data_IF_921468624329
#
_entry.id   IF_921468624329
#
_cell.length_a   1.000
_cell.length_b   1.000
_cell.length_c   1.000
_cell.angle_alpha   90.00
_cell.angle_beta   90.00
_cell.angle_gamma   90.00
#
_symmetry.space_group_name_H-M   'P 1'
#
loop_
_entity.id
_entity.type
_entity.pdbx_description
1 polymer ?
#
# COMPACT_ATOMS: atom_id res chain seq x y z
N UNK A 1 10.43 10.55 -8.61
CA UNK A 1 10.24 11.65 -7.62
C UNK A 1 10.84 11.25 -6.09
N UNK A 2 11.79 11.81 -5.86
CA UNK A 2 12.52 11.59 -4.65
C UNK A 2 11.47 11.95 -3.06
N UNK A 3 11.03 10.84 -2.62
CA UNK A 3 10.17 10.60 -1.58
C UNK A 3 11.13 9.94 -0.54
N UNK A 4 10.97 10.32 1.16
CA UNK A 4 11.58 8.86 1.96
C UNK A 4 10.57 8.20 2.02
N UNK A 5 9.20 7.94 1.35
CA UNK A 5 8.62 6.83 1.87
C UNK A 5 9.03 5.49 0.80
N UNK A 6 9.01 4.37 1.15
CA UNK A 6 9.56 3.02 0.71
C UNK A 6 8.65 2.79 -0.19
N UNK A 7 7.39 2.82 -0.32
CA UNK A 7 6.07 2.37 -0.93
C UNK A 7 5.99 3.48 -2.24
N UNK A 8 5.96 3.60 -3.17
CA UNK A 8 5.60 4.27 -4.24
C UNK A 8 5.01 3.68 -5.72
N UNK A 9 4.20 3.52 -5.76
CA UNK A 9 3.11 3.03 -6.80
C UNK A 9 2.75 3.47 -7.84
N UNK A 10 3.06 3.84 -8.95
CA UNK A 10 2.51 4.84 -10.28
C UNK A 10 1.28 4.10 -10.97
N UNK A 11 0.50 5.05 -11.29
CA UNK A 11 -0.56 4.48 -12.13
C UNK A 11 -1.68 5.36 -12.78
N UNK A 12 -2.47 5.09 -12.87
CA UNK A 12 -3.72 6.04 -13.30
C UNK A 12 -5.00 6.00 -12.57
N UNK A 13 -5.58 7.29 -12.32
CA UNK A 13 -6.30 7.44 -12.11
C UNK A 13 -7.73 6.46 -12.44
N UNK A 14 -8.44 5.69 -11.95
CA UNK A 14 -9.50 4.94 -12.85
C UNK A 14 -10.95 5.58 -12.30
N UNK A 15 -11.21 6.36 -10.97
CA UNK A 15 -12.22 6.80 -10.75
C UNK A 15 -11.76 7.75 -9.19
N UNK A 16 -12.61 8.63 -8.96
CA UNK A 16 -12.86 9.42 -8.07
C UNK A 16 -14.34 9.57 -7.33
N UNK A 17 -14.29 9.14 -6.16
CA UNK A 17 -16.16 9.42 -5.82
C UNK A 17 -15.92 10.31 -4.23
N UNK A 18 -16.17 11.58 -4.52
CA UNK A 18 -16.58 12.35 -3.52
C UNK A 18 -17.47 12.33 -2.72
N UNK A 19 -17.41 12.74 -1.38
CA UNK A 19 -18.04 12.66 -0.34
C UNK A 19 -18.42 14.19 -0.44
N UNK A 20 -18.81 14.41 1.38
CA UNK A 20 -18.95 15.57 1.52
C UNK A 20 -17.90 16.63 1.52
N UNK A 21 -16.66 16.17 2.57
CA UNK A 21 -15.17 16.73 2.61
C UNK A 21 -14.48 15.54 2.35
N UNK A 22 -14.28 14.46 2.16
CA UNK A 22 -13.36 13.24 1.92
C UNK A 22 -14.00 12.75 0.15
N UNK A 23 -12.90 11.99 -0.26
CA UNK A 23 -13.12 11.05 -1.72
C UNK A 23 -12.12 10.29 -1.38
N UNK A 24 -12.08 9.05 -2.01
CA UNK A 24 -12.05 7.76 -1.97
C UNK A 24 -11.70 7.60 -3.71
N UNK A 25 -10.00 7.99 -4.13
CA UNK A 25 -9.69 7.76 -5.25
C UNK A 25 -8.63 6.20 -5.63
N UNK A 26 -9.30 5.85 -6.49
CA UNK A 26 -8.66 4.57 -7.04
C UNK A 26 -7.55 4.87 -7.98
N UNK A 27 -6.69 4.42 -7.34
CA UNK A 27 -5.05 4.11 -8.70
C UNK A 27 -4.92 2.92 -9.14
N UNK A 28 -5.20 2.44 -10.63
CA UNK A 28 -4.90 1.40 -11.11
C UNK A 28 -2.95 0.89 -11.47
N UNK A 29 -2.54 0.33 -10.36
CA UNK A 29 -1.15 0.36 -10.23
C UNK A 29 -0.89 -0.89 -11.29
N UNK A 30 -1.46 -1.57 -11.65
CA UNK A 30 -1.29 -2.92 -12.64
C UNK A 30 -2.03 -3.33 -13.00
N UNK A 31 -2.43 -4.17 -14.16
CA UNK A 31 -3.75 -4.84 -14.81
C UNK A 31 -4.80 -5.54 -13.78
N UNK A 32 -5.62 -4.77 -13.99
CA UNK A 32 -6.60 -5.22 -12.38
C UNK A 32 -6.87 -4.78 -11.15
N UNK A 33 -5.27 -4.53 -10.85
CA UNK A 33 -4.85 -3.96 -9.62
C UNK A 33 -5.21 -2.45 -9.04
N UNK A 34 -5.98 -2.37 -7.90
CA UNK A 34 -6.34 -0.71 -7.77
C UNK A 34 -5.74 -0.72 -6.65
N UNK A 35 -5.15 0.77 -6.17
CA UNK A 35 -4.80 0.80 -4.36
C UNK A 35 -6.07 2.03 -4.54
N UNK A 36 -6.86 2.35 -3.32
CA UNK A 36 -7.74 3.34 -2.67
C UNK A 36 -6.75 3.94 -2.12
N UNK A 37 -7.16 5.36 -2.15
CA UNK A 37 -6.80 6.24 -1.41
C UNK A 37 -7.71 7.48 -0.83
N UNK A 38 -8.10 7.79 1.00
CA UNK A 38 -9.03 8.24 1.02
C UNK A 38 -8.48 9.65 1.43
N UNK A 39 -8.69 10.53 0.82
CA UNK A 39 -7.90 11.70 0.91
C UNK A 39 -9.10 13.32 0.73
N UNK A 40 -9.16 14.54 1.35
CA UNK A 40 -9.70 15.08 1.05
C UNK A 40 -10.23 15.85 -0.41
N UNK A 41 -11.45 15.93 -0.39
CA UNK A 41 -11.42 16.91 -1.66
C UNK A 41 -11.07 17.72 -2.23
N UNK A 42 -10.50 18.58 -1.28
CA UNK A 42 -9.74 19.99 -1.05
C UNK A 42 -9.07 19.48 -1.96
N UNK A 43 -8.02 18.66 -1.47
CA UNK A 43 -6.79 17.83 -2.39
C UNK A 43 -7.16 17.22 -3.51
N UNK A 44 -7.97 16.39 -3.60
CA UNK A 44 -8.09 15.88 -5.00
C UNK A 44 -8.74 17.15 -6.05
N UNK A 45 -8.98 18.15 -5.67
CA UNK A 45 -9.13 19.42 -6.61
C UNK A 45 -7.58 19.98 -6.68
N UNK A 46 -6.85 20.07 -5.51
CA UNK A 46 -5.32 20.89 -5.83
C UNK A 46 -4.45 20.12 -6.42
N UNK A 47 -4.50 18.62 -6.79
CA UNK A 47 -3.81 17.66 -7.41
C UNK A 47 -4.68 17.57 -8.78
N UNK A 48 -5.28 18.44 -8.94
CA UNK A 48 -6.66 17.75 -10.87
C UNK A 48 -6.60 16.48 -10.54
N UNK A 49 -7.09 15.57 -9.91
CA UNK A 49 -7.19 14.11 -9.93
C UNK A 49 -8.75 13.84 -10.30
N UNK A 50 -8.54 13.46 -11.66
CA UNK A 50 -9.64 12.56 -11.85
C UNK A 50 -9.05 11.45 -12.65
N UNK A 51 -10.01 10.61 -13.60
CA UNK A 51 -10.15 9.37 -14.43
C UNK A 51 -9.06 9.71 -15.15
N UNK A 52 -8.22 9.39 -15.86
CA UNK A 52 -6.96 8.72 -16.74
C UNK A 52 -6.06 9.75 -16.49
N UNK A 53 -5.73 10.46 -15.47
CA UNK A 53 -4.53 11.29 -15.14
C UNK A 53 -3.35 10.16 -14.37
N UNK A 54 -2.36 10.59 -14.63
CA UNK A 54 -1.82 9.91 -13.78
C UNK A 54 -1.42 10.43 -12.09
N UNK A 55 -0.99 9.28 -11.30
CA UNK A 55 -1.14 9.39 -10.27
C UNK A 55 -0.30 8.46 -9.75
N UNK A 56 0.42 8.91 -8.57
CA UNK A 56 1.53 7.45 -7.40
C UNK A 56 0.94 7.65 -6.34
N UNK A 57 0.44 6.49 -5.93
CA UNK A 57 0.32 6.36 -4.30
C UNK A 57 1.59 5.97 -3.51
N UNK A 58 1.41 6.68 -2.29
CA UNK A 58 2.90 6.63 -1.86
C UNK A 58 1.97 6.22 -0.19
N UNK A 59 3.00 5.37 0.50
CA UNK A 59 2.57 4.19 1.65
C UNK A 59 4.06 4.45 2.79
N UNK A 60 3.89 4.72 3.90
CA UNK A 60 4.97 4.89 4.65
C UNK A 60 5.11 3.67 5.32
N UNK A 61 6.45 2.75 5.24
CA UNK A 61 6.66 1.27 5.50
C UNK A 61 5.82 1.10 6.77
N UNK A 62 6.19 2.07 7.84
CA UNK A 62 5.13 2.39 9.71
C UNK A 62 3.90 1.99 9.48
N UNK A 63 2.95 2.24 7.94
CA UNK A 63 1.96 2.12 7.81
C UNK A 63 1.17 0.98 7.47
N UNK A 64 2.04 -0.58 6.80
CA UNK A 64 1.68 -1.32 6.32
C UNK A 64 1.95 -1.97 7.59
N UNK A 65 0.94 -3.38 7.05
CA UNK A 65 0.66 -4.22 8.26
C UNK A 65 0.95 -5.61 7.65
N UNK A 66 0.81 -7.02 8.28
CA UNK A 66 0.70 -8.33 7.72
C UNK A 66 0.38 -8.98 7.92
N UNK A 67 -0.06 -9.93 7.73
CA UNK A 67 -1.11 -11.09 8.18
C UNK A 67 -0.53 -12.23 7.53
N UNK A 68 -0.78 -13.58 8.12
CA UNK A 68 -0.62 -15.34 7.37
C UNK A 68 -0.94 -15.30 6.71
N UNK A 69 -0.54 -15.74 5.47
CA UNK A 69 -1.52 -15.91 4.29
C UNK A 69 -2.26 -17.66 4.67
N UNK A 70 -2.88 -17.99 4.04
CA UNK A 70 -4.04 -18.90 4.42
C UNK A 70 -5.10 -18.88 5.46
N UNK A 71 -5.02 -17.87 6.26
CA UNK A 71 -6.30 -17.47 6.91
C UNK A 71 -7.28 -16.51 6.21
N UNK A 72 -8.83 -17.11 6.44
CA UNK A 72 -9.56 -16.41 5.98
C UNK A 72 -10.21 -15.07 6.88
N UNK A 73 -9.24 -13.89 6.68
CA UNK A 73 -9.09 -12.78 7.26
C UNK A 73 -9.93 -12.02 6.55
N UNK A 74 -11.38 -11.37 6.85
CA UNK A 74 -11.70 -10.50 6.25
C UNK A 74 -11.71 -9.26 7.28
N UNK A 75 -11.05 -7.93 6.78
CA UNK A 75 -10.27 -7.26 7.27
C UNK A 75 -11.42 -5.53 6.28
N UNK A 76 -11.25 -4.85 6.98
CA UNK A 76 -11.98 -3.70 6.62
C UNK A 76 -10.83 -2.67 5.51
N UNK A 77 -9.71 -3.04 6.05
CA UNK A 77 -8.40 -2.42 4.85
C UNK A 77 -8.56 -2.20 3.54
N UNK A 78 -8.83 -1.42 2.69
CA UNK A 78 -9.37 -1.79 1.81
C UNK A 78 -8.17 -1.83 0.63
N UNK A 79 -7.21 -2.26 0.78
CA UNK A 79 -5.64 -2.23 0.36
C UNK A 79 -5.28 -3.51 0.56
N UNK A 80 -5.37 -4.85 -0.06
CA UNK A 80 -5.06 -5.41 0.66
C UNK A 80 -3.61 -6.48 -0.36
N UNK A 81 -2.43 -6.64 -0.43
CA UNK A 81 -1.47 -7.49 -1.38
C UNK A 81 -1.67 -8.78 -0.74
N UNK A 82 -1.17 -9.96 -1.74
CA UNK A 82 -1.21 -11.19 -1.43
C UNK A 82 0.38 -11.36 -2.39
N UNK A 83 1.33 -11.50 -1.59
CA UNK A 83 2.51 -11.81 -1.93
C UNK A 83 3.06 -13.02 -1.16
N UNK A 84 4.46 -12.97 -1.92
CA UNK A 84 5.41 -14.12 -1.26
C UNK A 84 6.45 -12.98 -0.20
N UNK A 85 6.90 -13.61 0.64
CA UNK A 85 8.00 -12.94 1.47
C UNK A 85 9.61 -12.78 0.27
N UNK A 86 10.05 -11.68 -0.14
CA UNK A 86 10.96 -11.93 -0.43
C UNK A 86 12.86 -11.28 0.45
N UNK A 87 11.83 -10.67 1.24
CA UNK A 87 13.43 -9.82 1.63
C UNK A 87 12.99 -9.57 3.46
N UNK A 88 13.82 -10.02 4.39
CA UNK A 88 13.47 -10.02 5.89
C UNK A 88 14.49 -8.96 6.22
N UNK A 89 14.92 -8.12 7.25
CA UNK A 89 15.70 -7.65 7.38
C UNK A 89 15.46 -7.01 9.08
N UNK A 90 15.85 -7.44 10.07
CA UNK A 90 15.51 -7.25 11.37
C UNK A 90 16.83 -6.39 11.86
N UNK A 91 16.00 -5.63 12.31
CA UNK A 91 17.19 -4.29 13.13
C UNK A 91 17.83 -5.05 15.11
N UNK A 92 17.00 -3.67 15.44
CA UNK A 92 17.68 -3.85 17.29
C UNK A 92 16.33 -4.45 18.07
N UNK A 93 15.21 -3.46 17.17
CA UNK A 93 13.75 -3.79 17.47
C UNK A 93 12.62 -3.93 16.61
N UNK A 94 12.78 -3.06 15.96
CA UNK A 94 12.14 -3.66 14.30
C UNK A 94 12.62 -4.04 13.00
N UNK A 95 12.21 -4.62 12.51
CA UNK A 95 12.44 -5.01 11.06
C UNK A 95 11.96 -4.68 10.06
N UNK A 96 12.26 -4.65 9.00
CA UNK A 96 12.04 -4.46 7.41
C UNK A 96 11.42 -5.83 6.84
N UNK A 97 10.54 -6.05 6.06
CA UNK A 97 9.76 -7.05 5.43
C UNK A 97 9.33 -6.66 4.28
N UNK A 98 9.58 -7.11 3.30
CA UNK A 98 9.43 -6.73 1.84
C UNK A 98 8.18 -8.00 1.05
N UNK A 99 7.09 -7.87 0.67
CA UNK A 99 7.12 -8.90 -0.38
C UNK A 99 6.78 -8.54 -1.70
N UNK A 100 7.25 -9.39 -2.36
CA UNK A 100 6.43 -9.18 -3.63
C UNK A 100 5.31 -10.31 -4.76
N UNK A 101 4.56 -9.16 -5.15
CA UNK A 101 2.83 -9.76 -5.68
C UNK A 101 3.13 -10.37 -6.77
N UNK A 102 1.97 -10.84 -7.25
CA UNK A 102 1.70 -11.75 -8.48
C UNK A 102 2.21 -11.04 -9.91
N UNK A 103 1.59 -9.32 -9.68
CA UNK A 103 1.62 -8.17 -10.11
C UNK A 103 3.12 -7.82 -10.49
N UNK A 104 3.99 -8.61 -9.69
CA UNK A 104 5.45 -7.67 -10.15
C UNK A 104 5.30 -6.75 -8.66
N UNK A 105 4.56 -6.01 -8.15
CA UNK A 105 4.29 -4.99 -7.61
C UNK A 105 5.32 -5.53 -5.79
N UNK A 106 6.20 -4.37 -5.07
CA UNK A 106 6.76 -4.90 -3.83
C UNK A 106 6.19 -4.31 -2.95
N UNK A 107 5.69 -4.66 -1.70
CA UNK A 107 5.69 -3.74 -0.71
C UNK A 107 6.31 -4.27 0.60
N UNK A 108 7.20 -2.87 1.14
CA UNK A 108 7.92 -3.21 1.82
C UNK A 108 7.16 -2.70 3.48
N UNK A 109 7.34 -2.72 4.52
CA UNK A 109 6.37 -2.87 6.43
C UNK A 109 7.67 -3.06 6.91
N UNK A 110 7.09 -1.87 7.79
CA UNK A 110 8.51 -1.65 8.84
C UNK A 110 7.55 -2.21 10.40
N UNK A 111 7.89 -3.05 11.06
CA UNK A 111 7.39 -3.64 12.08
C UNK A 111 8.04 -4.54 12.94
N UNK A 112 8.07 -4.90 13.89
CA UNK A 112 8.27 -5.08 15.26
C UNK A 112 8.97 -7.08 14.51
N UNK A 113 10.42 -6.74 15.57
CA UNK A 113 10.88 -8.00 15.16
C UNK A 113 10.34 -9.36 16.08
N UNK A 114 9.53 -8.80 16.92
CA UNK A 114 8.45 -9.87 17.54
C UNK A 114 7.54 -10.40 16.79
N UNK A 115 6.62 -9.26 16.10
CA UNK A 115 5.55 -9.17 14.64
C UNK A 115 6.19 -10.63 13.94
N UNK A 116 7.49 -10.26 13.20
CA UNK A 116 8.36 -10.70 12.52
C UNK A 116 8.29 -12.22 12.96
N UNK A 117 8.95 -12.50 13.90
CA UNK A 117 8.96 -13.64 14.51
C UNK A 117 7.64 -14.55 14.47
N UNK A 118 6.52 -13.93 15.58
CA UNK A 118 4.90 -14.70 15.65
C UNK A 118 4.37 -15.30 14.26
N UNK A 119 4.88 -13.80 13.51
CA UNK A 119 3.86 -14.37 12.14
C UNK A 119 4.50 -15.18 10.92
N UNK A 120 5.69 -15.80 11.50
CA UNK A 120 6.38 -16.46 11.14
C UNK A 120 6.75 -15.74 9.73
N UNK A 121 8.04 -14.55 9.27
CA UNK A 121 7.64 -14.21 8.45
C UNK A 121 9.48 -14.07 7.78
N UNK A 122 9.27 -15.23 6.47
CA UNK A 122 10.44 -15.43 6.22
C UNK A 122 10.95 -15.54 4.79
N UNK A 123 11.70 -15.43 4.47
CA UNK A 123 11.77 -15.51 2.55
C UNK A 123 11.29 -16.84 2.08
N UNK A 124 10.57 -16.42 0.84
CA UNK A 124 9.85 -17.58 0.24
C UNK A 124 8.44 -17.99 0.65
N UNK A 125 7.69 -17.57 2.26
CA UNK A 125 6.98 -18.04 2.53
C UNK A 125 5.75 -16.86 1.89
N UNK A 126 4.10 -17.55 1.57
CA UNK A 126 3.44 -16.35 1.66
C UNK A 126 3.18 -15.51 2.83
N UNK A 127 2.26 -14.45 2.08
CA UNK A 127 2.22 -13.54 3.28
C UNK A 127 1.28 -12.53 2.80
N UNK A 128 0.47 -11.82 3.56
CA UNK A 128 -0.64 -10.54 3.16
C UNK A 128 -0.07 -9.30 3.92
N UNK A 129 -0.29 -8.08 2.93
CA UNK A 129 0.15 -7.24 3.12
C UNK A 129 -0.92 -6.31 3.31
N UNK A 130 -1.40 -5.37 4.05
CA UNK A 130 -2.72 -4.57 4.05
C UNK A 130 -2.27 -3.17 4.65
N UNK A 131 -3.28 -2.31 4.11
CA UNK A 131 -3.00 -0.42 4.17
C UNK A 131 -4.21 -0.15 4.23
N UNK A 132 -4.46 0.77 5.08
CA UNK A 132 -5.69 1.51 5.58
C UNK A 132 -5.49 2.70 4.23
N UNK A 133 -6.82 2.65 3.59
CA UNK A 133 -7.20 3.92 2.30
C UNK A 133 -6.47 5.28 2.87
N UNK A 134 -7.21 5.19 4.34
CA UNK A 134 -6.65 6.83 4.65
C UNK A 134 -5.11 6.97 5.34
N UNK A 135 -4.43 5.98 4.94
CA UNK A 135 -3.04 6.55 5.28
C UNK A 135 -2.14 6.39 4.09
N UNK A 136 -2.97 5.69 3.07
CA UNK A 136 -1.80 6.37 1.54
C UNK A 136 -2.11 7.85 0.74
N UNK A 137 -1.22 8.29 0.98
CA UNK A 137 -1.06 10.06 -0.21
C UNK A 137 -0.81 9.70 -1.26
N UNK A 138 -1.24 10.70 -2.21
CA UNK A 138 -1.62 10.43 -3.55
C UNK A 138 -0.44 11.78 -3.78
N UNK A 139 0.48 11.42 -4.82
CA UNK A 139 1.69 12.21 -5.37
C UNK A 139 1.18 12.47 -6.97
N UNK A 140 1.33 13.48 -7.45
CA UNK A 140 1.58 13.80 -8.93
C UNK A 140 2.59 14.73 -9.10
N UNK A 141 2.64 14.03 -10.10
CA UNK A 141 3.83 15.20 -11.16
C UNK A 141 3.82 16.40 -11.57
N UNK A 142 4.44 17.61 -11.68
CA UNK A 142 4.53 18.67 -12.02
C UNK A 142 4.98 18.95 -12.99
#
# INVERSE_FOLDING_TARGET
MKISARNQFAGTVVSVEKGAVNAVVAIEVAPGKNIKADITCEAVEDLGLEAGKPAIAVVKATNVMFAEAGQHLQISARNQFCGEVTKVQKGAVNGHVTITTEYGLTVSGSITNAAIEELGLEVSKPAVAFVKSTDVLVAVEA
#
